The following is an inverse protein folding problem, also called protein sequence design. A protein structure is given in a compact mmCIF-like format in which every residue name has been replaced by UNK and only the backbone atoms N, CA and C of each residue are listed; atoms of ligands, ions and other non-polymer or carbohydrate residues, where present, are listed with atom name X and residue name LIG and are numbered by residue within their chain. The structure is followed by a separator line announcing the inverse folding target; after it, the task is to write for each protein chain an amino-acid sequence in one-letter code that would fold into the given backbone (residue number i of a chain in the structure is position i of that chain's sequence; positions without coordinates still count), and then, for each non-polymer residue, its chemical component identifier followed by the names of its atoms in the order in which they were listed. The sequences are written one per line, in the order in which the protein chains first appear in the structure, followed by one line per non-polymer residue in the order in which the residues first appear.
data_IF_659595179345
#
_entry.id   IF_659595179345
#
_cell.length_a   1.000
_cell.length_b   1.000
_cell.length_c   1.000
_cell.angle_alpha   90.00
_cell.angle_beta   90.00
_cell.angle_gamma   90.00
#
_symmetry.space_group_name_H-M   'P 1'
#
loop_
_entity.id
_entity.type
_entity.pdbx_description
1 polymer ?
#
# COMPACT_ATOMS: atom_id res chain seq x y z
N UNK A 1 -7.20 -15.86 8.08
CA UNK A 1 -7.13 -14.85 9.06
C UNK A 1 -7.27 -13.25 7.93
N UNK A 2 -6.31 -12.21 8.87
CA UNK A 2 -6.52 -11.00 8.18
C UNK A 2 -4.94 -11.06 7.54
N UNK A 3 -4.17 -11.12 7.93
CA UNK A 3 -2.58 -11.53 7.28
C UNK A 3 -2.77 -11.98 6.32
N UNK A 4 -3.31 -13.49 6.66
CA UNK A 4 -3.28 -14.58 5.42
C UNK A 4 -4.04 -13.97 4.43
N UNK A 5 -5.37 -13.32 4.38
CA UNK A 5 -5.95 -12.78 3.31
C UNK A 5 -5.01 -11.74 2.26
N UNK A 6 -4.53 -11.12 3.49
CA UNK A 6 -4.01 -9.77 2.48
C UNK A 6 -2.17 -10.67 2.08
N UNK A 7 -1.65 -11.63 2.40
CA UNK A 7 -0.84 -12.00 1.82
C UNK A 7 -1.22 -13.47 0.49
N UNK A 8 -2.44 -13.74 0.76
CA UNK A 8 -3.14 -14.14 -0.98
C UNK A 8 -3.67 -13.30 -1.84
N UNK A 9 -3.42 -11.88 -1.31
CA UNK A 9 -3.29 -10.51 -2.13
C UNK A 9 -2.01 -10.36 -2.86
N UNK A 10 -1.15 -10.62 -1.93
CA UNK A 10 -0.09 -10.28 -2.26
C UNK A 10 0.40 -11.23 -3.30
N UNK A 11 0.47 -12.20 -3.00
CA UNK A 11 0.47 -13.38 -3.94
C UNK A 11 -0.18 -13.40 -5.34
N UNK A 12 -1.22 -12.83 -5.48
CA UNK A 12 -2.19 -12.72 -6.83
C UNK A 12 -1.49 -11.47 -7.23
N UNK A 13 -1.30 -10.75 -6.36
CA UNK A 13 -0.45 -9.51 -7.70
C UNK A 13 0.53 -9.79 -8.03
N UNK A 14 1.50 -10.50 -7.59
CA UNK A 14 2.85 -11.09 -8.15
C UNK A 14 2.88 -12.02 -9.23
N UNK A 15 1.74 -12.42 -8.58
CA UNK A 15 1.29 -13.79 -9.94
C UNK A 15 0.68 -13.39 -11.34
N UNK A 16 0.23 -12.26 -10.97
CA UNK A 16 -1.09 -12.13 -12.33
C UNK A 16 -0.17 -10.61 -13.16
N UNK A 17 0.80 -10.30 -12.50
CA UNK A 17 1.79 -9.01 -13.14
C UNK A 17 3.11 -9.04 -12.82
N UNK A 18 3.81 -9.68 -13.82
CA UNK A 18 5.53 -9.53 -13.76
C UNK A 18 6.10 -8.24 -13.26
N UNK A 19 5.50 -6.82 -13.69
CA UNK A 19 5.83 -5.96 -12.68
C UNK A 19 5.22 -5.61 -11.44
N UNK A 20 4.69 -6.36 -10.61
CA UNK A 20 4.54 -6.20 -9.34
C UNK A 20 5.95 -6.45 -8.62
N UNK A 21 6.01 -5.16 -7.75
CA UNK A 21 7.22 -5.26 -6.58
C UNK A 21 6.66 -5.22 -5.48
N UNK A 22 6.90 -6.26 -4.76
CA UNK A 22 6.70 -5.85 -2.55
C UNK A 22 7.86 -5.27 -1.67
N UNK A 23 7.92 -4.61 -1.01
CA UNK A 23 9.31 -3.86 -0.40
C UNK A 23 8.86 -3.15 0.93
N UNK A 24 10.17 -3.09 1.29
CA UNK A 24 9.86 -2.50 2.81
C UNK A 24 10.43 -2.84 3.61
N UNK A 25 10.63 -2.39 5.21
CA UNK A 25 11.65 -3.30 5.99
C UNK A 25 11.14 -4.43 6.49
N UNK A 26 11.63 -5.52 6.60
CA UNK A 26 11.22 -6.76 6.99
C UNK A 26 10.95 -7.47 6.25
N UNK A 27 10.46 -6.87 5.07
CA UNK A 27 9.38 -8.40 3.84
C UNK A 27 10.27 -8.90 3.95
N UNK A 28 11.34 -9.40 3.21
CA UNK A 28 11.99 -10.75 2.61
C UNK A 28 12.06 -11.68 3.25
N UNK A 29 11.82 -11.76 4.81
CA UNK A 29 11.73 -12.87 5.29
C UNK A 29 10.10 -13.43 5.29
N UNK A 30 9.35 -11.67 5.81
CA UNK A 30 7.63 -12.40 5.93
C UNK A 30 7.41 -11.26 6.46
N UNK A 31 7.95 -9.84 7.06
CA UNK A 31 7.71 -9.25 8.06
C UNK A 31 7.11 -9.56 8.81
N UNK A 32 7.06 -8.64 10.10
CA UNK A 32 7.01 -8.71 11.58
C UNK A 32 5.60 -9.35 11.59
N UNK A 33 4.56 -8.91 10.90
CA UNK A 33 3.42 -9.27 10.99
C UNK A 33 2.75 -10.64 10.27
N UNK A 34 3.86 -10.94 9.49
CA UNK A 34 4.09 -12.67 8.47
C UNK A 34 2.96 -12.26 7.20
N UNK A 35 2.67 -11.26 6.70
CA UNK A 35 1.88 -10.52 5.85
C UNK A 35 2.44 -10.89 4.50
N UNK A 36 3.89 -10.99 4.25
CA UNK A 36 4.72 -11.59 2.77
C UNK A 36 5.36 -12.47 3.37
N UNK A 37 5.31 -13.25 3.72
CA UNK A 37 5.55 -15.05 4.37
C UNK A 37 5.54 -15.81 2.84
N UNK A 38 6.81 -16.23 2.50
CA UNK A 38 6.59 -17.54 1.56
C UNK A 38 6.64 -16.58 0.19
N UNK A 39 6.55 -15.00 -0.11
CA UNK A 39 6.80 -14.22 -1.89
C UNK A 39 7.93 -14.15 -1.72
N UNK A 40 8.94 -14.11 -1.05
CA UNK A 40 10.29 -13.92 -1.56
C UNK A 40 11.08 -15.17 -2.18
N UNK A 41 10.20 -16.39 -1.27
CA UNK A 41 10.90 -17.90 -2.84
C UNK A 41 10.53 -18.07 -3.05
N UNK A 42 8.93 -17.68 -3.50
CA UNK A 42 8.17 -18.34 -5.15
C UNK A 42 8.46 -17.42 -6.26
N UNK A 43 8.46 -15.84 -5.64
CA UNK A 43 8.97 -14.90 -7.04
C UNK A 43 10.29 -14.07 -7.33
N UNK A 44 11.07 -14.97 -5.97
CA UNK A 44 12.38 -14.53 -5.93
C UNK A 44 12.40 -13.19 -5.36
N UNK A 45 13.67 -12.83 -4.97
CA UNK A 45 14.72 -11.73 -4.36
C UNK A 45 14.80 -10.24 -4.94
N UNK A 46 14.61 -10.33 -6.10
CA UNK A 46 14.01 -9.53 -6.97
C UNK A 46 13.01 -8.63 -7.22
N UNK A 47 11.90 -9.17 -6.24
CA UNK A 47 10.23 -8.93 -6.68
C UNK A 47 9.72 -8.72 -5.29
N UNK A 48 11.09 -9.41 -4.82
CA UNK A 48 10.28 -9.24 -2.70
C UNK A 48 11.52 -8.69 -2.11
N UNK A 49 11.68 -8.07 -1.63
CA UNK A 49 13.21 -7.30 -0.96
C UNK A 49 12.98 -6.87 0.07
N UNK A 50 14.00 -6.68 0.73
CA UNK A 50 14.05 -6.00 2.02
C UNK A 50 14.70 -3.86 1.80
N UNK A 51 14.24 -2.96 1.80
CA UNK A 51 15.04 -2.07 1.80
C UNK A 51 15.56 -1.59 3.19
N UNK A 52 16.67 -0.19 3.42
CA UNK A 52 17.14 -0.40 4.31
C UNK A 52 15.96 1.05 5.29
N UNK A 53 15.94 0.87 6.26
CA UNK A 53 15.39 1.63 7.49
C UNK A 53 15.65 2.98 7.42
N UNK A 54 14.28 3.08 6.13
CA UNK A 54 14.20 4.72 6.08
C UNK A 54 12.70 5.03 4.67
N UNK A 55 12.08 5.82 5.51
CA UNK A 55 10.38 5.61 4.74
C UNK A 55 10.41 6.12 3.79
N UNK A 56 11.37 7.74 4.35
CA UNK A 56 11.20 8.35 2.77
C UNK A 56 11.83 7.98 2.05
N UNK A 57 13.13 6.99 1.96
CA UNK A 57 13.08 6.68 0.99
C UNK A 57 12.65 5.20 0.24
N UNK A 58 11.90 4.47 0.95
CA UNK A 58 11.26 3.61 0.57
C UNK A 58 9.94 4.39 -0.05
N UNK A 59 9.27 5.58 0.37
CA UNK A 59 8.39 6.28 -0.14
C UNK A 59 8.59 7.02 -2.00
N UNK A 60 9.91 7.54 -1.33
CA UNK A 60 10.50 7.93 -3.15
C UNK A 60 11.12 7.08 -4.15
N UNK A 61 11.83 6.09 -3.56
CA UNK A 61 12.03 4.76 -4.74
C UNK A 61 11.10 4.56 -5.05
N UNK A 62 9.52 4.08 -4.18
CA UNK A 62 8.49 3.22 -4.60
C UNK A 62 8.02 4.26 -5.96
N UNK A 63 7.73 5.97 -5.55
CA UNK A 63 7.29 6.59 -6.39
C UNK A 63 8.16 6.41 -7.99
N UNK A 64 9.42 6.54 -7.78
CA UNK A 64 10.10 6.37 -8.82
C UNK A 64 9.95 5.22 -9.89
N UNK A 65 9.60 3.53 -9.00
CA UNK A 65 10.07 2.55 -9.64
C UNK A 65 8.40 2.48 -10.61
N UNK A 66 7.15 3.51 -9.63
CA UNK A 66 5.70 3.65 -10.30
C UNK A 66 6.07 4.28 -11.30
N UNK A 67 6.76 5.53 -11.66
CA UNK A 67 6.68 6.45 -12.60
C UNK A 67 7.35 5.37 -14.09
N UNK A 68 8.30 3.99 -13.61
CA UNK A 68 8.61 3.53 -14.77
C UNK A 68 7.58 2.59 -14.95
N UNK A 69 6.41 2.72 -14.64
CA UNK A 69 5.56 1.94 -15.71
C UNK A 69 5.24 0.49 -14.51
N UNK A 70 6.14 0.32 -13.36
CA UNK A 70 5.33 -0.87 -12.48
C UNK A 70 4.23 -0.68 -11.51
N UNK A 71 4.24 -1.80 -10.57
CA UNK A 71 3.23 -1.65 -9.54
C UNK A 71 4.28 -2.20 -8.06
N UNK A 72 4.33 -0.85 -7.69
CA UNK A 72 5.17 -0.53 -6.14
C UNK A 72 4.81 -0.77 -5.30
N UNK A 73 4.54 -1.89 -4.85
CA UNK A 73 3.51 -2.38 -3.71
C UNK A 73 4.91 -2.08 -2.17
N UNK A 74 5.02 -0.83 -1.28
CA UNK A 74 5.56 -0.49 -0.36
C UNK A 74 5.09 -1.12 0.68
N UNK A 75 5.45 -1.46 1.83
CA UNK A 75 5.26 -1.50 2.80
C UNK A 75 6.38 -0.42 3.76
N UNK A 76 5.15 0.08 5.19
CA UNK A 76 5.50 0.95 6.01
C UNK A 76 5.21 0.23 7.31
N UNK A 77 6.39 0.11 8.62
CA UNK A 77 6.03 -1.18 9.43
C UNK A 77 5.24 -0.76 10.05
N UNK A 78 4.79 0.70 10.67
CA UNK A 78 3.95 0.88 11.30
C UNK A 78 3.35 2.37 10.87
N UNK A 79 1.86 2.62 10.75
CA UNK A 79 1.21 3.92 9.80
C UNK A 79 1.51 4.83 11.23
N UNK A 80 2.11 4.46 12.53
CA UNK A 80 2.99 5.78 13.26
C UNK A 80 4.33 5.96 12.95
N UNK A 81 4.69 5.20 12.00
CA UNK A 81 5.93 5.41 11.46
C UNK A 81 6.04 6.36 9.90
N UNK A 82 4.75 6.20 9.29
CA UNK A 82 4.22 6.94 7.98
C UNK A 82 5.12 8.97 7.67
N UNK A 83 5.24 9.34 9.01
CA UNK A 83 5.78 10.59 8.72
C UNK A 83 6.94 11.13 8.42
N UNK A 84 7.83 10.18 8.50
CA UNK A 84 9.35 10.67 7.61
C UNK A 84 9.13 10.55 6.07
N UNK A 85 7.91 9.57 5.75
CA UNK A 85 7.68 9.87 4.32
C UNK A 85 6.64 10.90 3.85
N UNK A 86 6.14 11.61 4.48
CA UNK A 86 5.09 12.46 4.60
C UNK A 86 5.35 13.48 3.23
N UNK A 87 6.66 14.09 3.30
CA UNK A 87 6.46 14.33 1.95
C UNK A 87 6.28 14.12 0.59
N UNK A 88 7.17 12.99 0.43
CA UNK A 88 7.29 12.32 -0.80
C UNK A 88 5.30 11.52 -1.09
N UNK A 89 5.20 11.54 0.13
CA UNK A 89 3.35 11.07 -0.23
C UNK A 89 2.32 12.44 -0.58
N UNK A 90 2.62 13.66 -0.06
CA UNK A 90 2.19 14.60 -0.29
C UNK A 90 2.42 15.45 -1.51
N UNK A 91 3.55 15.45 -1.69
CA UNK A 91 4.10 17.07 -2.69
C UNK A 91 4.51 16.02 -3.81
N UNK A 92 4.98 15.09 -3.51
CA UNK A 92 5.46 13.98 -4.70
C UNK A 92 3.91 13.53 -5.55
N UNK A 93 4.10 12.17 -4.42
CA UNK A 93 3.13 11.50 -5.28
C UNK A 93 1.66 11.68 -5.52
N UNK A 94 1.24 12.36 -4.80
CA UNK A 94 -0.25 13.38 -4.61
C UNK A 94 -0.66 14.12 -6.35
N UNK A 95 0.95 15.19 -6.15
CA UNK A 95 0.61 15.51 -7.16
C UNK A 95 1.72 15.06 -8.32
N UNK A 96 1.96 14.30 -8.49
CA UNK A 96 2.73 13.64 -9.88
C UNK A 96 2.25 14.14 -10.75
N UNK A 97 0.91 13.63 -10.93
CA UNK A 97 0.70 13.25 -12.75
C UNK A 97 -0.21 14.45 -13.22
N UNK A 98 -0.41 15.86 -11.61
CA UNK A 98 -1.18 16.74 -11.86
C UNK A 98 -0.41 17.45 -12.58
N UNK A 99 0.91 17.33 -12.27
CA UNK A 99 2.12 18.61 -12.15
C UNK A 99 3.01 18.38 -13.72
N UNK A 100 2.52 17.07 -14.31
CA UNK A 100 3.25 16.71 -15.17
C UNK A 100 2.11 16.57 -16.80
N UNK A 101 0.72 16.89 -16.41
CA UNK A 101 -0.43 17.30 -17.58
C UNK A 101 -0.84 16.02 -17.44
N UNK A 102 -0.44 14.88 -16.75
CA UNK A 102 -0.28 13.11 -17.30
C UNK A 102 0.30 12.84 -18.45
N UNK A 103 2.04 13.58 -18.51
CA UNK A 103 2.98 13.07 -19.47
C UNK A 103 3.43 11.68 -18.34
N UNK A 104 3.57 12.06 -17.20
CA UNK A 104 3.96 11.09 -16.42
C UNK A 104 3.21 10.57 -15.21
N UNK A 105 2.63 10.01 -14.35
CA UNK A 105 2.58 9.02 -13.59
C UNK A 105 2.84 8.13 -12.84
N UNK A 106 2.74 8.18 -11.51
CA UNK A 106 3.28 6.99 -10.10
C UNK A 106 1.48 6.22 -10.03
N UNK A 107 1.20 6.06 -10.65
CA UNK A 107 -0.41 5.46 -10.49
C UNK A 107 -0.64 3.79 -10.09
N UNK A 108 0.97 3.41 -10.54
CA UNK A 108 1.12 1.91 -9.91
C UNK A 108 1.52 2.18 -8.69
N UNK A 109 1.95 2.72 -7.65
CA UNK A 109 2.41 2.67 -6.13
C UNK A 109 0.93 2.56 -5.38
N UNK A 110 1.21 1.46 -4.54
CA UNK A 110 0.25 1.66 -3.23
C UNK A 110 1.58 1.55 -1.86
N UNK A 111 0.98 2.24 -0.71
CA UNK A 111 1.58 2.33 0.18
C UNK A 111 1.07 1.78 0.95
N UNK A 112 1.30 0.68 1.71
CA UNK A 112 0.41 -0.34 3.20
C UNK A 112 1.14 -0.09 4.43
N UNK A 113 0.59 -0.05 5.01
CA UNK A 113 1.18 0.13 6.76
C UNK A 113 0.11 0.01 7.90
N UNK A 114 0.65 -0.76 9.00
CA UNK A 114 -0.36 -1.01 10.29
C UNK A 114 -0.97 0.07 11.12
N UNK A 115 -1.99 0.11 11.44
CA UNK A 115 -2.37 0.89 11.97
C UNK A 115 -3.86 1.20 13.17
N UNK A 116 -3.74 1.96 13.70
CA UNK A 116 -4.87 1.42 14.91
C UNK A 116 -4.61 0.67 15.81
N UNK A 117 -5.41 0.88 17.49
CA UNK A 117 -5.23 0.15 18.39
C UNK A 117 -5.04 -1.05 19.19
N UNK A 118 -3.74 -1.49 18.61
CA UNK A 118 -3.60 -3.00 19.35
C UNK A 118 -3.92 -3.35 21.12
N UNK A 119 -4.77 -2.44 21.56
CA UNK A 119 -4.80 -2.55 23.50
C UNK A 119 -3.80 -1.77 23.72
N UNK A 120 -2.02 -2.49 23.48
CA UNK A 120 -1.13 -2.44 24.40
C UNK A 120 0.25 -1.56 23.31
N UNK A 121 -0.46 -0.71 22.46
CA UNK A 121 0.75 -0.30 21.31
C UNK A 121 1.62 1.13 21.92
N UNK A 122 0.76 1.60 22.92
CA UNK A 122 1.56 3.04 23.13
C UNK A 122 1.39 4.31 22.67
N UNK A 123 2.19 4.99 22.33
CA UNK A 123 2.19 6.01 21.49
C UNK A 123 2.63 5.88 20.27
N UNK A 124 3.24 4.80 19.65
CA UNK A 124 4.05 4.61 18.47
C UNK A 124 3.40 3.24 17.62
N UNK A 125 2.92 2.49 18.28
CA UNK A 125 1.98 1.18 17.56
C UNK A 125 0.75 1.01 17.54
N UNK A 126 -0.13 2.30 17.42
CA UNK A 126 -1.80 2.85 17.87
C UNK A 126 -2.02 3.65 17.07
N UNK A 127 -1.34 4.34 16.23
CA UNK A 127 -1.87 5.87 15.96
C UNK A 127 -3.08 5.14 14.62
N UNK A 128 -4.05 6.72 14.41
CA UNK A 128 -4.35 6.63 13.16
C UNK A 128 -4.08 7.56 12.34
N UNK A 129 -3.41 7.70 11.59
CA UNK A 129 -3.28 8.91 10.87
C UNK A 129 -3.93 9.31 9.31
N UNK A 130 -4.94 8.52 8.97
CA UNK A 130 -6.14 8.68 7.91
C UNK A 130 -6.20 9.74 8.25
N UNK A 131 -6.52 11.21 8.98
CA UNK A 131 -6.91 12.45 8.76
C UNK A 131 -6.19 13.32 7.50
N UNK A 132 -4.40 13.22 8.10
CA UNK A 132 -3.82 13.87 7.68
C UNK A 132 -3.86 13.53 5.98
N UNK A 133 -3.83 12.42 5.61
CA UNK A 133 -3.69 12.15 4.19
C UNK A 133 -5.09 12.27 3.65
N UNK A 134 -6.05 12.22 4.18
CA UNK A 134 -7.74 12.70 3.89
C UNK A 134 -8.08 14.08 3.19
N UNK A 135 -7.22 14.99 3.46
CA UNK A 135 -7.17 16.26 3.34
C UNK A 135 -6.49 16.52 1.86
N UNK A 136 -5.52 15.62 1.37
CA UNK A 136 -4.51 15.83 -0.05
C UNK A 136 -5.23 15.12 -1.03
N UNK A 137 -5.36 16.41 -1.67
CA UNK A 137 -6.12 15.96 -3.51
C UNK A 137 -5.15 15.05 -4.09
N UNK A 138 -5.42 14.27 -4.95
CA UNK A 138 -4.65 12.89 -5.98
C UNK A 138 -4.25 11.45 -5.09
N UNK A 139 -4.69 11.26 -3.56
CA UNK A 139 -4.36 10.58 -2.62
C UNK A 139 -5.75 9.56 -2.77
N UNK A 140 -5.83 8.56 -2.66
CA UNK A 140 -6.94 8.01 -2.32
C UNK A 140 -6.53 7.48 -0.63
N UNK A 141 -7.57 7.66 0.32
CA UNK A 141 -6.56 7.03 1.49
C UNK A 141 -7.37 6.00 2.47
N UNK A 142 -6.50 4.57 2.50
CA UNK A 142 -6.92 3.67 3.03
C UNK A 142 -7.66 2.81 4.46
N UNK A 143 -8.73 2.57 4.33
CA UNK A 143 -9.03 2.25 5.85
C UNK A 143 -10.20 1.12 6.34
N UNK A 144 -9.84 -0.42 5.73
CA UNK A 144 -10.86 -1.65 5.99
C UNK A 144 -10.82 -1.89 7.25
N UNK A 145 -12.31 -2.73 7.66
CA UNK A 145 -12.93 -3.32 8.90
C UNK A 145 -12.69 -4.75 9.39
N UNK A 146 -13.73 -5.57 8.00
CA UNK A 146 -13.24 -6.61 7.67
C UNK A 146 -13.42 -7.51 6.33
N UNK A 147 -12.69 -8.59 6.60
CA UNK A 147 -12.48 -9.28 5.23
C UNK A 147 -13.76 -10.45 5.06
N UNK A 148 -14.41 -10.85 4.33
CA UNK A 148 -15.66 -11.84 4.55
C UNK A 148 -15.40 -12.08 3.06
N UNK A 149 -14.96 -13.47 2.92
CA UNK A 149 -14.22 -14.11 1.42
C UNK A 149 -15.69 -15.00 0.99
N UNK A 150 -16.52 -14.50 0.15
CA UNK A 150 -17.69 -15.03 -0.65
C UNK A 150 -17.33 -15.33 -1.96
N UNK A 151 -17.83 -16.77 -2.55
CA UNK A 151 -17.19 -17.34 -3.78
C UNK A 151 -17.85 -16.64 -4.50
N UNK A 152 -18.74 -15.71 -4.65
CA UNK A 152 -18.94 -14.87 -5.76
C UNK A 152 -18.46 -13.66 -5.28
N UNK A 153 -18.60 -12.88 -4.64
CA UNK A 153 -17.91 -11.23 -4.41
C UNK A 153 -16.00 -11.43 -4.91
N UNK A 154 -15.76 -11.74 -5.99
CA UNK A 154 -14.55 -12.14 -6.77
C UNK A 154 -14.08 -10.42 -7.32
N UNK A 155 -14.99 -9.38 -7.11
CA UNK A 155 -14.86 -8.22 -7.11
C UNK A 155 -13.36 -7.43 -5.74
N UNK A 156 -12.43 -8.02 -6.29
CA UNK A 156 -11.22 -7.36 -5.70
C UNK A 156 -10.99 -6.90 -4.49
N UNK A 157 -10.52 -7.71 -3.45
CA UNK A 157 -9.53 -7.49 -2.24
C UNK A 157 -8.69 -6.20 -2.95
N UNK A 158 -8.92 -4.90 -2.89
CA UNK A 158 -8.57 -4.00 -4.17
C UNK A 158 -7.14 -3.74 -3.45
N UNK A 159 -6.47 -3.72 -4.16
CA UNK A 159 -4.81 -3.29 -4.89
C UNK A 159 -5.15 -2.44 -6.31
N UNK A 160 -6.45 -1.30 -5.73
CA UNK A 160 -6.25 0.29 -6.73
C UNK A 160 -5.34 0.75 -7.40
N UNK A 161 -4.39 -0.30 -8.45
CA UNK A 161 -3.99 0.19 -9.32
C UNK A 161 -4.85 0.27 -10.35
N UNK A 162 -4.33 1.39 -11.53
CA UNK A 162 -5.59 1.46 -12.40
C UNK A 162 -6.25 0.36 -13.17
N UNK A 163 -7.44 0.46 -13.11
CA UNK A 163 -8.16 -0.30 -14.21
C UNK A 163 -8.32 0.48 -15.47
N UNK A 164 -7.82 0.09 -16.64
CA UNK A 164 -8.03 0.32 -17.99
C UNK A 164 -9.70 -0.42 -18.36
N UNK A 165 -10.27 0.03 -17.88
CA UNK A 165 -11.51 0.28 -18.72
C UNK A 165 -12.32 1.23 -19.44
N UNK A 166 -12.30 1.17 -20.56
CA UNK A 166 -13.19 2.42 -21.78
C UNK A 166 -13.96 3.12 -21.21
N UNK A 167 -13.62 4.36 -21.61
CA UNK A 167 -14.52 5.58 -21.06
C UNK A 167 -14.85 5.79 -19.16
N UNK A 168 -13.99 6.43 -18.51
CA UNK A 168 -14.13 7.60 -17.70
C UNK A 168 -12.51 8.00 -17.23
N UNK A 169 -12.46 9.28 -16.71
CA UNK A 169 -11.49 10.09 -16.32
C UNK A 169 -10.43 10.21 -14.91
N UNK A 170 -10.50 9.04 -14.29
CA UNK A 170 -10.40 8.96 -12.31
C UNK A 170 -9.47 8.52 -12.48
N UNK A 171 -8.04 9.36 -11.81
CA UNK A 171 -6.86 8.13 -11.54
C UNK A 171 -6.08 9.43 -10.12
N UNK A 172 -5.39 8.40 -9.66
CA UNK A 172 -4.75 9.17 -8.22
C UNK A 172 -4.17 7.59 -7.82
N UNK A 173 -2.87 8.14 -7.13
CA UNK A 173 -2.32 7.92 -5.64
C UNK A 173 -3.24 6.65 -5.21
N UNK A 174 -2.54 5.41 -4.52
CA UNK A 174 -3.08 4.80 -3.24
C UNK A 174 -2.12 4.69 -2.00
N UNK A 175 -2.86 5.09 -1.03
CA UNK A 175 -2.17 4.57 0.43
C UNK A 175 -3.32 3.77 1.30
N UNK A 176 -2.39 3.02 2.28
CA UNK A 176 -3.40 1.73 2.75
C UNK A 176 -3.09 1.47 3.98
N UNK A 177 -4.45 1.68 4.81
CA UNK A 177 -4.50 1.31 6.03
C UNK A 177 -5.81 0.78 6.52
N UNK A 178 -5.73 -0.25 7.57
CA UNK A 178 -6.51 -1.72 7.39
C UNK A 178 -7.08 -2.05 9.27
N UNK A 179 -8.02 -1.75 9.54
CA UNK A 179 -8.31 -2.06 11.24
C UNK A 179 -8.67 -3.69 11.10
N UNK A 180 -8.23 -4.27 12.51
CA UNK A 180 -9.59 -5.30 12.77
C UNK A 180 -9.64 -5.70 13.84
N UNK A 181 -10.32 -6.08 14.88
CA UNK A 181 -11.24 -5.82 16.42
C UNK A 181 -9.75 -6.15 17.17
N UNK A 182 -9.14 -5.12 17.57
CA UNK A 182 -8.62 -4.90 19.61
C UNK A 182 -7.35 -5.83 19.62
N UNK A 183 -6.60 -7.13 18.62
CA UNK A 183 -5.44 -7.35 18.82
C UNK A 183 -4.07 -8.09 17.89
N UNK A 184 -4.94 -7.45 16.33
CA UNK A 184 -3.61 -7.14 15.80
C UNK A 184 -3.99 -6.87 14.21
N UNK A 185 -3.39 -5.77 13.38
CA UNK A 185 -3.30 -5.09 12.79
C UNK A 185 -2.51 -5.03 11.24
N UNK A 186 -2.77 -4.73 9.89
CA UNK A 186 -2.25 -4.69 8.62
C UNK A 186 -2.89 -3.87 7.38
N UNK A 187 -2.84 -3.77 6.60
CA UNK A 187 -3.47 -2.68 5.40
C UNK A 187 -4.23 -2.51 4.39
N UNK A 188 -5.32 -1.85 4.16
CA UNK A 188 -6.55 -1.18 2.80
C UNK A 188 -7.75 -0.59 2.80
N UNK A 189 -8.74 0.58 1.91
CA UNK A 189 -9.94 0.62 1.90
C UNK A 189 -10.28 1.79 1.58
N UNK A 190 -11.03 2.50 -0.06
CA UNK A 190 -11.00 3.31 -0.71
C UNK A 190 -11.93 4.98 -0.24
N UNK A 191 -11.66 6.11 -0.84
CA UNK A 191 -12.83 7.14 -1.02
C UNK A 191 -12.07 7.99 -2.53
N UNK A 192 -13.04 8.75 -2.84
CA UNK A 192 -12.98 9.07 -4.22
C UNK A 192 -13.10 10.78 -4.78
N UNK A 193 -12.36 11.22 -5.72
CA UNK A 193 -12.83 12.65 -6.47
C UNK A 193 -13.25 12.56 -7.49
N UNK A 194 -14.17 13.57 -8.22
CA UNK A 194 -14.58 13.40 -9.41
C UNK A 194 -13.43 13.63 -10.42
#
# INVERSE_FOLDING_TARGET
NLFTAVNQALHIALDTDPRSYVFGEDVGFGGVFRCTTGLADRFGKQRVFNTPLCEQGIAGFAIGLAAMGNRAIAEIQFADYIFPAFDQIVNEAAKFRYRSGNEFNCGGLTIRSPYGAVGHGGHYHSQSPEAFFCHVPGLKVLSYLEVHVRPRDCCWPAFVTQTQSSFSSQSGCTVCLLRKSLRETICCLYLRQK
#
